data_IF_097096906620
#
_entry.id   IF_097096906620
#
_cell.length_a   1.000
_cell.length_b   1.000
_cell.length_c   1.000
_cell.angle_alpha   90.00
_cell.angle_beta   90.00
_cell.angle_gamma   90.00
#
_symmetry.space_group_name_H-M   'P 1'
#
loop_
_entity.id
_entity.type
_entity.pdbx_description
1 polymer ?
#
# COMPACT_ATOMS: atom_id res chain seq x y z
N UNK A 1 -11.58 -19.96 11.52
CA UNK A 1 -10.66 -18.75 11.32
C UNK A 1 -10.48 -19.58 9.82
N UNK A 2 -10.74 -18.31 8.86
CA UNK A 2 -10.75 -18.01 7.80
C UNK A 2 -8.75 -18.45 6.84
N UNK A 3 -8.51 -19.39 6.62
CA UNK A 3 -7.14 -19.84 6.11
C UNK A 3 -7.16 -18.52 4.85
N UNK A 4 -6.65 -17.76 5.28
CA UNK A 4 -6.75 -16.35 4.51
C UNK A 4 -5.05 -15.48 4.09
N UNK A 5 -4.68 -15.80 2.91
CA UNK A 5 -3.30 -15.14 2.86
C UNK A 5 -3.43 -14.06 3.12
N UNK A 6 -2.62 -12.97 4.15
CA UNK A 6 -2.05 -12.17 4.70
C UNK A 6 -1.64 -10.96 2.66
N UNK A 7 -2.28 -9.97 2.29
CA UNK A 7 -1.71 -9.51 1.42
C UNK A 7 -0.90 -7.68 1.40
N UNK A 8 -0.59 -7.48 0.97
CA UNK A 8 0.18 -5.82 0.94
C UNK A 8 0.77 -6.04 -0.64
N UNK A 9 -0.14 -4.51 -1.19
CA UNK A 9 -0.21 -4.59 -2.34
C UNK A 9 0.47 -2.51 -2.48
N UNK A 10 1.47 -2.37 -2.87
CA UNK A 10 2.45 -1.24 -2.94
C UNK A 10 2.78 -0.84 -4.18
N UNK A 11 2.39 -0.11 -5.02
CA UNK A 11 3.02 0.62 -6.08
C UNK A 11 2.71 1.93 -6.37
N UNK A 12 3.02 2.13 -8.26
CA UNK A 12 2.31 2.79 -9.07
C UNK A 12 0.91 2.57 -9.81
N UNK A 13 -0.09 3.01 -9.43
CA UNK A 13 -1.20 2.58 -10.04
C UNK A 13 -1.53 3.27 -11.06
N UNK A 14 -0.97 4.99 -11.08
CA UNK A 14 -1.39 6.09 -12.19
C UNK A 14 -2.94 6.09 -12.63
N UNK A 15 -3.65 5.61 -11.34
CA UNK A 15 -5.47 6.08 -11.27
C UNK A 15 -6.03 6.77 -11.17
N UNK A 16 -6.00 7.97 -11.72
CA UNK A 16 -6.65 8.74 -10.93
C UNK A 16 -8.17 8.78 -10.11
N UNK A 17 -8.34 8.93 -8.52
CA UNK A 17 -9.44 8.91 -8.10
C UNK A 17 -9.79 9.43 -7.20
N UNK A 18 -11.13 9.77 -6.53
CA UNK A 18 -11.39 10.85 -5.71
C UNK A 18 -11.37 10.17 -3.78
N UNK A 19 -11.77 9.00 -4.09
CA UNK A 19 -10.70 8.04 -3.06
C UNK A 19 -9.28 8.32 -2.43
N UNK A 20 -8.56 8.69 -3.78
CA UNK A 20 -7.42 8.94 -2.84
C UNK A 20 -6.98 10.38 -3.44
N UNK A 21 -7.65 11.66 -3.36
CA UNK A 21 -7.66 12.71 -3.26
C UNK A 21 -7.34 13.20 -4.39
N UNK A 22 -7.79 12.61 -5.32
CA UNK A 22 -8.26 13.25 -7.22
C UNK A 22 -9.96 14.31 -7.16
N UNK A 23 -9.75 15.06 -7.99
CA UNK A 23 -11.11 16.05 -8.32
C UNK A 23 -12.22 15.40 -9.14
N UNK A 24 -11.18 14.32 -10.10
CA UNK A 24 -12.33 14.07 -11.06
C UNK A 24 -11.89 12.72 -10.81
N UNK A 25 -12.87 11.49 -11.19
CA UNK A 25 -12.35 10.13 -11.37
C UNK A 25 -12.99 9.42 -12.50
N UNK A 26 -12.39 8.91 -13.67
CA UNK A 26 -13.19 8.52 -14.75
C UNK A 26 -13.78 6.61 -14.67
N UNK A 27 -14.49 6.40 -15.52
CA UNK A 27 -15.02 5.33 -15.60
C UNK A 27 -13.65 3.76 -15.60
N UNK A 28 -12.66 3.93 -15.93
CA UNK A 28 -11.38 3.63 -16.12
C UNK A 28 -10.69 3.22 -15.24
N UNK A 29 -10.33 4.36 -14.41
CA UNK A 29 -9.68 4.93 -13.18
C UNK A 29 -10.46 4.23 -11.80
N UNK A 30 -11.90 3.94 -11.92
CA UNK A 30 -12.94 3.62 -11.23
C UNK A 30 -12.63 1.96 -10.64
N UNK A 31 -11.94 1.41 -12.09
CA UNK A 31 -11.73 -0.01 -12.27
C UNK A 31 -10.78 -0.48 -10.70
N UNK A 32 -9.85 0.15 -10.26
CA UNK A 32 -8.88 0.46 -9.30
C UNK A 32 -9.45 0.12 -7.82
N UNK A 33 -10.12 0.75 -7.90
CA UNK A 33 -11.24 1.66 -6.71
C UNK A 33 -12.42 0.24 -6.73
N UNK A 34 -12.70 -0.47 -7.73
CA UNK A 34 -14.29 -1.11 -7.45
C UNK A 34 -13.56 -2.83 -7.09
N UNK A 35 -11.99 -2.67 -7.97
CA UNK A 35 -11.54 -4.21 -7.71
C UNK A 35 -11.01 -4.20 -6.02
N UNK A 36 -10.70 -2.80 -5.41
CA UNK A 36 -10.21 -2.96 -3.95
C UNK A 36 -11.36 -2.90 -3.09
N UNK A 37 -12.25 -2.19 -3.44
CA UNK A 37 -13.81 -2.70 -2.64
C UNK A 37 -14.07 -3.99 -2.72
N UNK A 38 -14.29 -4.96 -4.17
CA UNK A 38 -14.50 -6.46 -4.23
C UNK A 38 -13.84 -7.35 -3.29
N UNK A 39 -12.34 -7.15 -3.50
CA UNK A 39 -11.72 -8.00 -2.85
C UNK A 39 -11.41 -8.06 -1.31
N UNK A 40 -12.74 -6.85 -0.66
CA UNK A 40 -11.64 -6.24 0.72
C UNK A 40 -10.27 -5.58 1.44
N UNK A 41 -10.21 -4.79 0.28
CA UNK A 41 -8.68 -4.30 0.48
C UNK A 41 -8.83 -2.62 1.16
N UNK A 42 -8.05 -2.45 1.80
CA UNK A 42 -7.59 -1.38 2.86
C UNK A 42 -6.78 -0.57 2.22
N UNK A 43 -7.16 0.67 2.21
CA UNK A 43 -6.10 1.84 1.62
C UNK A 43 -5.97 2.18 2.73
N UNK A 44 -4.49 2.71 2.91
CA UNK A 44 -3.50 3.34 3.73
C UNK A 44 -2.90 4.38 3.93
N UNK A 45 -2.88 5.06 2.67
CA UNK A 45 -2.22 6.43 1.95
C UNK A 45 -3.01 7.40 2.92
N UNK A 46 -1.97 8.14 3.55
CA UNK A 46 -2.37 9.26 3.96
C UNK A 46 -2.66 10.46 3.18
N UNK A 47 -3.91 11.13 2.58
CA UNK A 47 -4.26 11.77 1.08
C UNK A 47 -3.99 12.84 2.05
N UNK A 48 -3.37 13.79 3.01
CA UNK A 48 -2.72 14.99 3.53
C UNK A 48 -1.09 14.86 2.89
N UNK A 49 -0.55 13.87 2.80
CA UNK A 49 0.95 13.69 2.07
C UNK A 49 0.83 13.33 1.19
N UNK A 50 1.09 13.89 -0.31
CA UNK A 50 0.77 13.59 -1.61
C UNK A 50 2.21 12.52 -1.50
N UNK A 51 1.73 11.80 -2.76
CA UNK A 51 3.09 10.86 -2.99
C UNK A 51 3.89 11.28 -4.69
N UNK A 52 3.26 12.25 -4.71
CA UNK A 52 3.84 12.80 -6.43
C UNK A 52 3.94 14.41 -6.15
N UNK A 53 4.96 14.75 -6.14
CA UNK A 53 4.89 16.37 -6.24
C UNK A 53 4.23 16.79 -7.62
N UNK A 54 4.06 17.85 -7.58
CA UNK A 54 3.48 18.03 -8.97
C UNK A 54 4.86 19.77 -9.40
N UNK A 55 4.11 20.36 -10.70
CA UNK A 55 5.52 21.20 -11.10
C UNK A 55 4.64 22.42 -11.41
N UNK A 56 4.45 23.40 -12.39
CA UNK A 56 3.87 23.94 -13.05
C UNK A 56 2.74 23.99 -13.72
N UNK A 57 2.69 22.88 -14.37
CA UNK A 57 1.75 22.28 -14.79
C UNK A 57 0.45 21.41 -14.00
N UNK A 58 0.98 20.75 -13.38
CA UNK A 58 -0.02 19.76 -12.57
C UNK A 58 -0.04 19.96 -11.01
N UNK A 59 -0.68 19.64 -10.04
CA UNK A 59 -0.24 20.07 -8.62
C UNK A 59 -0.10 18.47 -8.33
N UNK A 60 0.06 18.34 -7.02
CA UNK A 60 0.70 17.30 -6.13
C UNK A 60 -0.98 16.04 -6.37
N UNK A 61 -0.12 14.78 -5.93
CA UNK A 61 -1.22 13.82 -6.39
C UNK A 61 -0.99 12.57 -5.77
N UNK A 62 -1.65 11.37 -5.70
CA UNK A 62 -1.09 10.09 -5.10
C UNK A 62 -1.61 9.49 -6.36
N UNK A 63 -0.54 8.87 -7.29
CA UNK A 63 -0.61 7.94 -8.08
C UNK A 63 0.24 6.47 -6.87
N UNK A 64 0.48 6.84 -6.43
CA UNK A 64 1.08 5.21 -5.69
C UNK A 64 0.14 5.20 -4.28
N UNK A 65 -0.42 4.18 -4.39
CA UNK A 65 -0.80 3.34 -3.22
C UNK A 65 -0.52 1.92 -2.43
N UNK A 66 -0.97 2.17 -1.28
CA UNK A 66 -0.94 0.91 -0.46
C UNK A 66 -1.78 0.34 0.00
N UNK A 67 -2.35 -1.01 -0.63
CA UNK A 67 -3.41 -1.77 0.06
C UNK A 67 -2.92 -3.01 1.34
N UNK A 68 -4.03 -2.99 1.73
CA UNK A 68 -3.65 -4.58 2.30
C UNK A 68 -5.05 -5.57 2.41
N UNK A 69 -5.26 -6.66 2.66
CA UNK A 69 -6.12 -7.67 3.16
C UNK A 69 -4.99 -8.86 3.95
N UNK A 70 -6.43 -8.75 5.38
CA UNK A 70 -6.17 -9.42 6.37
C UNK A 70 -4.87 -8.67 7.38
N UNK A 71 -4.38 -7.67 7.04
CA UNK A 71 -3.82 -6.80 7.89
C UNK A 71 -3.91 -5.87 8.56
N UNK A 72 -4.23 -5.89 9.75
CA UNK A 72 -4.91 -4.78 10.85
C UNK A 72 -3.63 -4.40 11.68
N UNK A 73 -2.26 -4.60 11.31
CA UNK A 73 -1.33 -3.98 12.50
C UNK A 73 -0.65 -3.25 11.47
N UNK A 74 -0.71 -2.52 10.98
CA UNK A 74 0.07 -1.47 10.00
C UNK A 74 0.26 -0.13 9.76
N UNK A 75 1.82 0.30 9.72
CA UNK A 75 1.59 1.92 9.30
C UNK A 75 1.62 2.21 8.08
N UNK A 76 1.13 3.53 7.33
CA UNK A 76 2.33 4.20 6.24
C UNK A 76 2.68 5.29 6.18
N UNK A 77 4.18 5.70 5.59
CA UNK A 77 4.18 6.96 5.84
C UNK A 77 4.94 7.25 4.05
N UNK A 78 4.69 8.42 3.96
CA UNK A 78 5.50 9.48 2.99
C UNK A 78 6.78 9.60 3.60
N UNK A 79 7.82 8.71 2.80
CA UNK A 79 9.41 9.46 3.98
C UNK A 79 9.52 10.94 3.43
N UNK A 80 10.36 11.73 4.12
CA UNK A 80 11.07 13.59 3.34
C UNK A 80 11.59 13.24 2.45
N UNK A 81 12.62 12.62 2.00
CA UNK A 81 13.51 11.94 0.73
C UNK A 81 12.89 11.46 -0.49
N UNK A 82 13.52 11.97 -1.44
CA UNK A 82 12.57 11.70 -2.61
C UNK A 82 13.83 10.97 -3.49
N UNK A 83 14.89 10.88 -3.29
CA UNK A 83 16.01 10.90 -3.93
C UNK A 83 15.81 11.47 -5.52
N UNK A 84 15.45 12.40 -5.59
CA UNK A 84 15.86 13.47 -6.71
C UNK A 84 14.15 13.12 -7.76
N UNK A 85 13.61 12.29 -7.14
CA UNK A 85 12.39 11.68 -8.07
C UNK A 85 11.41 12.86 -7.93
N UNK A 86 10.26 13.00 -8.70
CA UNK A 86 8.73 13.47 -8.60
C UNK A 86 7.99 12.80 -7.41
N UNK A 87 8.23 11.57 -7.24
CA UNK A 87 7.81 10.71 -6.59
C UNK A 87 8.55 10.43 -4.94
N UNK A 88 7.39 10.47 -4.05
CA UNK A 88 7.99 10.34 -2.74
C UNK A 88 7.91 8.82 -2.37
N UNK A 89 9.03 8.53 -1.80
CA UNK A 89 9.42 7.14 -1.20
C UNK A 89 8.24 6.97 0.18
N UNK A 90 7.49 5.46 -0.24
CA UNK A 90 6.53 4.98 0.56
C UNK A 90 6.80 4.15 1.70
N UNK A 91 6.69 4.34 2.47
CA UNK A 91 7.47 3.13 3.86
C UNK A 91 5.68 2.47 4.48
N UNK A 92 5.61 1.03 4.01
CA UNK A 92 4.40 0.23 4.76
C UNK A 92 5.64 -0.06 5.98
N UNK A 93 5.00 -0.02 7.01
CA UNK A 93 5.46 -1.26 8.04
C UNK A 93 4.48 -2.21 8.30
N UNK A 94 4.93 -3.77 8.52
CA UNK A 94 3.21 -4.38 9.00
C UNK A 94 4.14 -5.15 9.83
N UNK A 95 3.50 -5.15 11.19
CA UNK A 95 3.81 -5.90 12.33
C UNK A 95 3.09 -7.67 11.99
N UNK A 96 4.05 -8.25 12.17
CA UNK A 96 3.81 -9.40 11.76
C UNK A 96 4.23 -10.02 13.52
N UNK A 97 3.32 -10.81 13.86
CA UNK A 97 3.61 -12.07 14.95
C UNK A 97 4.61 -12.76 14.98
N UNK A 98 5.65 -12.96 15.60
CA UNK A 98 6.53 -14.06 15.05
C UNK A 98 5.79 -15.15 15.51
N UNK A 99 5.98 -16.14 14.48
CA UNK A 99 5.68 -17.91 14.53
C UNK A 99 6.93 -18.41 14.38
N UNK A 100 7.04 -18.46 15.97
CA UNK A 100 8.10 -19.82 16.16
C UNK A 100 7.76 -20.72 15.47
N UNK A 101 9.12 -20.87 14.43
CA UNK A 101 9.15 -22.21 14.06
C UNK A 101 9.98 -23.24 15.11
N UNK A 102 8.88 -24.06 15.41
CA UNK A 102 9.50 -24.77 16.09
C UNK A 102 10.25 -25.82 15.48
N UNK A 103 11.74 -25.71 15.88
CA UNK A 103 12.59 -26.38 14.95
C UNK A 103 13.04 -27.62 15.98
N UNK A 104 12.47 -29.05 15.00
CA UNK A 104 12.57 -30.23 15.84
C UNK A 104 13.91 -30.53 16.34
N UNK A 105 14.04 -30.85 17.22
CA UNK A 105 15.09 -31.37 17.86
C UNK A 105 15.72 -32.33 17.01
N UNK A 106 16.95 -31.81 16.34
CA UNK A 106 17.54 -33.18 15.54
C UNK A 106 18.18 -33.79 16.41
N UNK A 107 18.16 -35.13 15.84
CA UNK A 107 18.78 -36.19 16.45
C UNK A 107 20.18 -36.88 15.80
N UNK A 108 20.84 -36.04 16.20
CA UNK A 108 22.42 -36.53 15.22
C UNK A 108 21.96 -38.03 16.00
N UNK A 109 21.92 -39.35 15.05
CA UNK A 109 22.43 -40.88 15.17
C UNK A 109 23.24 -41.39 14.96
N UNK A 110 25.01 -42.17 15.60
CA UNK A 110 25.64 -42.29 15.78
C UNK A 110 25.94 -43.52 14.35
#
# INVERSE_FOLDING_TARGET
>A
MVNGNRLVIVGDFNAPHAAWGYYSTTKKEARVHDAAQQHGLMLWNDLLHPTRVGNSESRDTNPDLAFTRDVHNATWTRLPDTLGSDHGIIQIEVKQAHRSLKTGKARLTD
#
